data_IF_045899258189
#
_entry.id   IF_045899258189
#
_cell.length_a   1.000
_cell.length_b   1.000
_cell.length_c   1.000
_cell.angle_alpha   90.00
_cell.angle_beta   90.00
_cell.angle_gamma   90.00
#
_symmetry.space_group_name_H-M   'P 1'
#
loop_
_entity.id
_entity.type
_entity.pdbx_description
1 polymer ?
#
# COMPACT_ATOMS: atom_id res chain seq x y z
N UNK A 1 12.02 -4.49 5.59
CA UNK A 1 10.47 -3.75 5.77
C UNK A 1 10.10 -2.53 6.09
N UNK A 2 10.24 -1.93 4.93
CA UNK A 2 9.33 -0.47 4.40
C UNK A 2 8.65 -0.18 5.72
N UNK A 3 8.76 1.50 5.78
CA UNK A 3 7.83 1.97 6.70
C UNK A 3 6.11 2.18 7.44
N UNK A 4 5.94 2.68 8.38
CA UNK A 4 4.39 2.13 9.20
C UNK A 4 3.09 1.40 8.09
N UNK A 5 3.51 2.83 7.34
CA UNK A 5 1.79 2.49 5.95
C UNK A 5 2.14 1.17 5.52
N UNK A 6 2.93 0.69 4.87
CA UNK A 6 3.32 -0.45 4.05
C UNK A 6 3.85 -1.40 5.19
N UNK A 7 3.93 -1.16 5.91
CA UNK A 7 3.48 -2.79 7.45
C UNK A 7 2.12 -2.72 7.52
N UNK A 8 1.24 -1.94 7.49
CA UNK A 8 0.11 -1.92 7.92
C UNK A 8 -0.72 -2.43 6.60
N UNK A 9 -0.68 -2.44 5.52
CA UNK A 9 -0.93 -2.69 4.63
C UNK A 9 -0.61 -4.34 4.36
N UNK A 10 0.81 -4.60 4.81
CA UNK A 10 1.06 -6.03 5.00
C UNK A 10 0.36 -7.06 5.64
N UNK A 11 0.46 -6.40 6.72
CA UNK A 11 -1.18 -7.39 7.82
C UNK A 11 -1.99 -7.42 7.33
N UNK A 12 -2.75 -6.86 6.38
CA UNK A 12 -3.62 -6.89 5.94
C UNK A 12 -3.56 -7.78 4.61
N UNK A 13 -2.32 -8.88 4.31
CA UNK A 13 -2.56 -9.88 3.08
C UNK A 13 -2.10 -9.18 1.71
N UNK A 14 -2.10 -7.82 1.90
CA UNK A 14 -1.29 -7.19 0.60
C UNK A 14 0.40 -7.00 0.36
N UNK A 15 0.48 -6.91 -1.34
CA UNK A 15 2.18 -6.45 -0.93
C UNK A 15 2.34 -5.50 -2.24
N UNK A 16 3.05 -3.78 -1.09
CA UNK A 16 3.50 -3.06 -1.66
C UNK A 16 4.85 -2.76 -1.79
N UNK A 17 5.14 -1.79 -2.23
CA UNK A 17 6.30 -1.16 -2.28
C UNK A 17 6.58 0.04 -1.96
N UNK A 18 7.71 0.18 -1.18
CA UNK A 18 8.04 1.69 -1.11
C UNK A 18 8.26 2.84 -2.41
N UNK A 19 8.16 3.96 -1.87
CA UNK A 19 8.85 4.63 -3.02
C UNK A 19 10.36 4.81 -3.40
N UNK A 20 10.70 5.12 -3.96
CA UNK A 20 11.88 5.51 -4.89
C UNK A 20 13.07 6.35 -4.11
N UNK A 21 14.36 6.31 -3.73
CA UNK A 21 15.61 7.27 -3.54
C UNK A 21 14.90 8.24 -2.45
N UNK A 22 14.90 9.78 -2.69
CA UNK A 22 14.18 10.10 -1.71
C UNK A 22 12.72 10.12 -1.12
N UNK A 23 11.76 9.69 -1.81
CA UNK A 23 10.59 9.32 -1.98
C UNK A 23 10.42 7.97 -0.83
N UNK A 24 11.41 7.26 -0.65
CA UNK A 24 11.14 6.18 0.03
C UNK A 24 10.81 6.44 1.12
N UNK A 25 10.64 7.29 2.05
CA UNK A 25 10.22 7.18 3.45
C UNK A 25 8.79 7.72 3.52
N UNK A 26 8.08 8.79 2.27
CA UNK A 26 6.93 9.36 2.01
C UNK A 26 6.05 8.70 1.25
N UNK A 27 6.12 8.08 0.10
CA UNK A 27 5.65 7.43 -0.68
C UNK A 27 5.94 5.96 -0.61
N UNK A 28 4.64 5.50 -1.04
CA UNK A 28 4.35 3.95 -1.30
C UNK A 28 3.93 3.27 -3.02
N UNK A 29 3.87 2.31 -3.38
CA UNK A 29 3.55 2.28 -4.53
C UNK A 29 2.57 0.91 -4.87
N UNK A 30 1.71 1.38 -5.85
CA UNK A 30 0.85 0.22 -6.08
C UNK A 30 0.92 -0.55 -7.37
N UNK A 31 1.37 -1.79 -7.23
CA UNK A 31 1.45 -2.48 -8.69
C UNK A 31 0.40 -2.34 -8.94
N UNK A 32 -0.05 -2.04 -10.95
CA UNK A 32 -1.14 -2.78 -11.37
C UNK A 32 -0.91 -3.06 -12.76
N UNK A 33 0.19 -4.19 -12.85
CA UNK A 33 0.67 -4.43 -14.16
C UNK A 33 0.26 -6.16 -14.20
N UNK A 34 0.18 -6.70 -15.13
CA UNK A 34 -0.16 -8.31 -15.43
C UNK A 34 -1.67 -8.31 -15.41
N UNK A 35 -1.89 -9.83 -15.03
CA UNK A 35 -2.95 -10.22 -14.87
C UNK A 35 -3.84 -9.89 -13.43
N UNK A 36 -4.24 -8.41 -13.52
CA UNK A 36 -4.94 -7.45 -12.39
C UNK A 36 -6.57 -7.44 -13.05
N UNK A 37 -7.09 -7.59 -11.78
CA UNK A 37 -8.69 -7.64 -12.20
C UNK A 37 -8.95 -6.59 -10.94
N UNK A 38 -10.52 -6.04 -11.40
CA UNK A 38 -11.01 -4.66 -10.09
C UNK A 38 -11.40 -6.01 -8.78
N UNK A 39 -11.55 -7.52 -8.75
CA UNK A 39 -12.07 -8.02 -7.60
C UNK A 39 -10.36 -8.03 -6.76
N UNK A 40 -9.45 -8.02 -7.34
CA UNK A 40 -8.23 -8.07 -6.82
C UNK A 40 -7.87 -6.32 -6.44
N UNK A 41 -7.75 -5.32 -7.14
CA UNK A 41 -7.79 -4.43 -6.86
C UNK A 41 -8.29 -3.21 -5.81
N UNK A 42 -9.49 -3.56 -5.82
CA UNK A 42 -10.90 -2.76 -4.98
C UNK A 42 -9.99 -3.15 -3.32
N UNK A 43 -10.06 -4.55 -3.02
CA UNK A 43 -9.73 -4.86 -1.61
C UNK A 43 -8.02 -3.98 -1.19
N UNK A 44 -7.39 -4.24 -2.24
CA UNK A 44 -6.31 -3.81 -1.92
C UNK A 44 -6.38 -2.40 -1.71
N UNK A 45 -6.83 -1.65 -2.86
CA UNK A 45 -7.40 -0.30 -2.37
C UNK A 45 -7.98 0.12 -1.06
N UNK A 46 -9.22 -0.75 -0.65
CA UNK A 46 -9.34 -0.54 0.88
C UNK A 46 -8.52 -0.87 2.11
N UNK A 47 -7.47 -1.63 1.23
CA UNK A 47 -6.60 -1.99 3.04
C UNK A 47 -5.91 -0.68 2.85
N UNK A 48 -5.10 0.12 1.68
CA UNK A 48 -4.61 1.32 1.73
C UNK A 48 -5.36 2.36 2.55
N UNK A 49 -6.60 2.90 1.91
CA UNK A 49 -7.06 3.37 2.90
C UNK A 49 -7.75 3.40 4.81
N UNK A 50 -7.81 1.95 4.69
CA UNK A 50 -7.75 1.45 6.35
C UNK A 50 -6.54 1.97 7.05
N UNK A 51 -5.40 1.71 6.14
CA UNK A 51 -4.14 1.84 6.58
C UNK A 51 -3.42 3.18 6.75
N UNK A 52 -4.18 4.03 6.36
CA UNK A 52 -3.90 5.70 6.16
C UNK A 52 -4.79 6.17 7.06
N UNK A 53 -5.81 5.68 7.30
CA UNK A 53 -6.68 6.26 8.95
C UNK A 53 -6.09 6.01 9.87
N UNK A 54 -5.15 4.26 9.87
CA UNK A 54 -4.86 4.01 11.49
C UNK A 54 -3.71 4.87 11.99
N UNK A 55 -2.48 5.18 10.28
CA UNK A 55 -1.57 5.67 10.75
C UNK A 55 -1.73 6.99 10.92
N UNK A 56 -3.12 8.00 10.81
CA UNK A 56 -3.45 9.22 11.37
C UNK A 56 -3.15 10.14 9.89
N UNK A 57 -3.20 9.47 8.78
CA UNK A 57 -2.60 10.20 7.64
C UNK A 57 -3.93 10.34 6.53
N UNK A 58 -4.32 11.58 6.74
CA UNK A 58 -5.58 12.32 5.98
C UNK A 58 -5.29 13.54 5.31
#
# INVERSE_FOLDING_TARGET
>A
MSGPLVRAIGQRGFTVATGYGKMKESTFRIGHMGDQDLATLEPLLAACDAALAECGIG
#
